data_IF_844030070109
#
_entry.id   IF_844030070109
#
_cell.length_a   1.000
_cell.length_b   1.000
_cell.length_c   1.000
_cell.angle_alpha   90.00
_cell.angle_beta   90.00
_cell.angle_gamma   90.00
#
_symmetry.space_group_name_H-M   'P 1'
#
loop_
_entity.id
_entity.type
_entity.pdbx_description
1 polymer ?
#
# COMPACT_ATOMS: atom_id res chain seq x y z
N UNK A 1 -6.32 22.04 4.06
CA UNK A 1 -5.92 22.89 3.25
C UNK A 1 -6.77 22.41 1.57
N UNK A 2 -7.40 23.72 0.76
CA UNK A 2 -8.42 23.02 -0.41
C UNK A 2 -6.98 23.26 -1.12
N UNK A 3 -7.07 22.57 -2.36
CA UNK A 3 -6.18 22.29 -3.39
C UNK A 3 -6.66 23.31 -4.18
N UNK A 4 -5.44 24.07 -4.38
CA UNK A 4 -5.75 25.59 -5.28
C UNK A 4 -5.42 24.79 -6.63
N UNK A 5 -6.27 25.72 -7.53
CA UNK A 5 -5.76 25.56 -9.32
C UNK A 5 -4.65 25.32 -9.38
N UNK A 6 -3.74 25.99 -8.90
CA UNK A 6 -2.20 26.24 -8.85
C UNK A 6 -1.59 24.97 -8.87
N UNK A 7 -2.00 24.17 -7.50
CA UNK A 7 -1.23 22.79 -7.02
C UNK A 7 -1.87 21.66 -8.57
N UNK A 8 -2.81 21.89 -9.06
CA UNK A 8 -3.86 21.21 -10.28
C UNK A 8 -2.72 21.31 -11.46
N UNK A 9 -2.56 22.84 -11.69
CA UNK A 9 -2.16 23.36 -13.26
C UNK A 9 -0.51 22.95 -13.20
N UNK A 10 0.41 23.18 -11.50
CA UNK A 10 1.70 22.28 -11.54
C UNK A 10 2.06 20.99 -11.84
N UNK A 11 0.83 19.99 -11.88
CA UNK A 11 0.41 18.89 -11.44
C UNK A 11 0.43 17.95 -13.44
N UNK A 12 -0.71 19.18 -13.70
CA UNK A 12 -0.59 19.03 -15.24
C UNK A 12 0.68 19.38 -16.27
N UNK A 13 1.25 20.73 -15.63
CA UNK A 13 2.47 21.33 -16.36
C UNK A 13 3.72 19.96 -16.29
N UNK A 14 3.54 19.01 -14.93
CA UNK A 14 4.48 17.84 -15.07
C UNK A 14 4.00 16.73 -16.10
N UNK A 15 2.61 16.93 -16.32
CA UNK A 15 1.91 15.80 -17.60
C UNK A 15 2.69 15.26 -18.47
N UNK A 16 3.96 15.89 -19.03
CA UNK A 16 4.93 15.74 -19.81
C UNK A 16 6.21 15.11 -19.59
N UNK A 17 6.39 14.60 -18.18
CA UNK A 17 7.55 14.49 -17.32
C UNK A 17 7.31 13.35 -16.41
N UNK A 18 8.08 12.53 -16.26
CA UNK A 18 8.17 11.82 -15.68
C UNK A 18 8.68 12.09 -14.00
N UNK A 19 7.74 12.26 -12.84
CA UNK A 19 7.50 12.48 -11.87
C UNK A 19 7.75 11.40 -11.22
N UNK A 20 8.11 11.73 -9.62
CA UNK A 20 8.12 10.29 -8.75
C UNK A 20 6.93 10.46 -7.84
N UNK A 21 7.14 9.67 -7.03
CA UNK A 21 5.63 9.19 -6.36
C UNK A 21 5.98 10.29 -5.15
N UNK A 22 7.11 10.67 -4.64
CA UNK A 22 7.53 11.89 -3.91
C UNK A 22 7.17 13.52 -4.10
N UNK A 23 6.86 13.51 -5.43
CA UNK A 23 6.61 14.90 -6.02
C UNK A 23 5.25 14.72 -5.64
N UNK A 24 4.75 13.49 -6.36
CA UNK A 24 3.15 13.76 -6.52
C UNK A 24 2.72 13.85 -4.34
N UNK A 25 2.86 13.07 -3.52
CA UNK A 25 2.77 13.16 -2.38
C UNK A 25 3.18 14.39 -1.89
N UNK A 26 4.45 15.18 -1.90
CA UNK A 26 4.52 16.32 -1.64
C UNK A 26 3.56 17.44 -2.17
N UNK A 27 2.90 17.15 -3.41
CA UNK A 27 2.62 17.88 -3.81
C UNK A 27 0.94 17.96 -3.44
N UNK A 28 0.50 16.90 -3.29
CA UNK A 28 -1.31 16.33 -2.54
C UNK A 28 -1.20 16.59 -1.24
N UNK A 29 -0.11 16.31 -0.56
CA UNK A 29 -0.19 16.00 1.27
C UNK A 29 0.47 17.08 1.65
N UNK A 30 1.46 17.88 1.06
CA UNK A 30 2.59 18.45 1.12
C UNK A 30 3.72 17.94 2.86
N UNK A 31 3.79 16.40 2.55
CA UNK A 31 4.47 15.97 3.15
C UNK A 31 5.23 15.36 2.27
N UNK A 32 6.66 14.47 3.10
CA UNK A 32 7.42 13.64 2.24
C UNK A 32 7.71 12.41 3.10
N UNK A 33 8.19 11.86 1.56
CA UNK A 33 8.96 10.18 1.49
C UNK A 33 9.51 10.47 2.01
N UNK A 34 10.20 9.82 3.28
CA UNK A 34 11.35 9.44 3.87
C UNK A 34 11.84 7.70 3.55
N UNK A 35 13.54 7.99 2.87
CA UNK A 35 13.86 6.57 3.08
C UNK A 35 13.92 5.70 3.84
N UNK A 36 13.57 4.79 3.70
CA UNK A 36 13.12 3.20 4.18
C UNK A 36 14.11 3.42 5.11
N UNK A 37 13.60 2.78 6.47
CA UNK A 37 15.18 2.23 7.15
C UNK A 37 15.42 0.98 7.44
N UNK A 38 16.21 0.42 6.86
CA UNK A 38 16.47 -1.18 7.35
C UNK A 38 16.28 -1.78 8.63
N UNK A 39 16.29 -1.10 9.40
CA UNK A 39 16.44 -1.87 10.40
C UNK A 39 14.91 -2.42 11.08
N UNK A 40 14.00 -1.60 10.38
CA UNK A 40 12.69 -2.17 10.31
C UNK A 40 12.54 -3.84 9.85
N UNK A 41 13.27 -4.10 9.15
CA UNK A 41 13.08 -5.63 8.34
C UNK A 41 12.55 -6.26 9.54
N UNK A 42 13.60 -6.61 10.35
CA UNK A 42 12.82 -7.85 11.17
C UNK A 42 11.27 -7.68 11.97
N UNK A 43 11.24 -6.54 11.99
CA UNK A 43 9.81 -6.25 12.69
C UNK A 43 8.36 -6.17 11.34
N UNK A 44 9.03 -5.78 10.09
CA UNK A 44 8.15 -6.40 8.97
C UNK A 44 8.03 -7.56 8.81
N UNK A 45 9.23 -8.84 8.92
CA UNK A 45 9.04 -9.91 8.95
C UNK A 45 7.96 -10.61 9.66
N UNK A 46 8.05 -9.83 10.96
CA UNK A 46 7.00 -10.49 11.93
C UNK A 46 5.43 -10.31 11.51
N UNK A 47 5.51 -9.01 11.15
CA UNK A 47 4.25 -8.69 10.52
C UNK A 47 3.67 -9.70 9.71
N UNK A 48 4.71 -9.59 8.35
CA UNK A 48 4.20 -10.62 7.51
C UNK A 48 3.96 -11.86 7.96
N UNK A 49 4.75 -12.98 8.86
CA UNK A 49 4.19 -13.98 9.43
C UNK A 49 2.80 -13.79 10.37
N UNK A 50 2.86 -12.76 10.66
CA UNK A 50 1.29 -12.61 11.33
C UNK A 50 0.18 -12.48 10.43
N UNK A 51 0.30 -12.15 9.21
CA UNK A 51 -0.55 -11.61 8.15
C UNK A 51 -1.16 -13.57 8.31
N UNK A 52 0.03 -14.14 7.50
CA UNK A 52 -0.26 -15.06 7.17
C UNK A 52 -0.96 -16.30 8.39
N UNK A 53 -0.37 -16.32 9.51
CA UNK A 53 -1.26 -16.56 10.64
C UNK A 53 -2.61 -16.35 10.73
N UNK A 54 -3.23 -14.80 10.65
CA UNK A 54 -4.36 -14.87 10.55
C UNK A 54 -5.30 -15.41 9.51
N UNK A 55 -4.56 -14.88 8.33
CA UNK A 55 -5.29 -15.81 6.92
C UNK A 55 -5.68 -17.36 7.18
N UNK A 56 -4.52 -17.68 7.66
CA UNK A 56 -4.47 -19.51 7.44
C UNK A 56 -5.65 -19.47 8.73
N UNK A 57 -5.48 -19.25 9.73
CA UNK A 57 -6.74 -19.37 11.21
C UNK A 57 -7.99 -19.12 10.18
N UNK A 58 -7.98 -18.09 9.83
CA UNK A 58 -9.29 -17.94 9.27
C UNK A 58 -9.77 -18.24 8.06
N UNK A 59 -9.03 -18.98 6.91
CA UNK A 59 -9.55 -20.26 6.08
C UNK A 59 -9.90 -21.20 6.70
N UNK A 60 -9.40 -21.94 8.24
CA UNK A 60 -9.80 -22.62 8.51
C UNK A 60 -11.08 -22.93 9.15
N UNK A 61 -11.63 -21.48 9.53
CA UNK A 61 -12.54 -21.34 10.85
C UNK A 61 -13.87 -20.05 10.10
N UNK A 62 -15.04 -21.04 9.49
CA UNK A 62 -15.39 -19.90 9.31
C UNK A 62 -16.17 -18.60 10.28
N UNK A 63 -16.29 -18.97 11.38
CA UNK A 63 -16.59 -18.28 12.59
C UNK A 63 -15.79 -16.90 13.01
N UNK A 64 -14.68 -17.67 12.04
CA UNK A 64 -13.18 -16.52 12.69
C UNK A 64 -13.81 -14.80 12.44
N UNK A 65 -13.29 -13.88 12.46
CA UNK A 65 -13.64 -12.22 12.47
C UNK A 65 -12.95 -11.90 10.85
N UNK A 66 -11.73 -12.37 10.45
CA UNK A 66 -11.67 -12.48 9.27
C UNK A 66 -11.04 -13.25 8.13
N UNK A 67 -12.14 -14.35 8.44
CA UNK A 67 -13.00 -15.41 7.57
C UNK A 67 -13.27 -14.66 6.14
N UNK A 68 -12.79 -15.20 4.81
CA UNK A 68 -13.17 -14.86 3.57
C UNK A 68 -13.62 -15.82 3.00
N UNK A 69 -15.10 -15.54 2.41
CA UNK A 69 -15.47 -17.14 1.87
C UNK A 69 -14.49 -17.13 0.57
N UNK A 70 -14.81 -18.75 0.09
CA UNK A 70 -13.99 -18.48 -1.32
C UNK A 70 -14.72 -18.44 -2.28
N UNK A 71 -15.79 -17.92 -2.34
CA UNK A 71 -16.88 -17.66 -3.55
C UNK A 71 -16.88 -16.44 -3.94
N UNK A 72 -16.57 -15.58 -2.68
CA UNK A 72 -16.69 -14.20 -3.16
C UNK A 72 -15.30 -13.70 -4.37
N UNK A 73 -15.83 -12.14 -4.61
CA UNK A 73 -14.92 -11.29 -5.33
C UNK A 73 -13.12 -11.47 -4.95
N UNK A 74 -12.44 -11.67 -5.98
CA UNK A 74 -10.58 -11.64 -5.43
C UNK A 74 -10.66 -10.25 -5.18
N UNK A 75 -11.09 -9.27 -5.73
CA UNK A 75 -11.26 -7.77 -5.77
C UNK A 75 -11.00 -7.50 -4.14
N UNK A 76 -12.44 -7.87 -3.79
CA UNK A 76 -12.61 -7.74 -2.33
C UNK A 76 -11.84 -8.10 -1.35
N UNK A 77 -11.23 -9.19 -2.14
CA UNK A 77 -10.10 -10.20 -1.02
C UNK A 77 -9.11 -9.10 -0.79
N UNK A 78 -8.25 -8.19 -1.87
CA UNK A 78 -7.57 -7.08 -1.32
C UNK A 78 -7.46 -6.22 -0.28
N UNK A 79 -9.16 -5.90 -0.01
CA UNK A 79 -9.64 -4.75 0.48
C UNK A 79 -9.50 -5.74 1.99
N UNK A 80 -9.71 -6.69 2.06
CA UNK A 80 -9.71 -7.33 3.53
C UNK A 80 -8.30 -8.04 3.57
N UNK A 81 -7.08 -8.16 2.91
CA UNK A 81 -5.80 -8.27 3.01
C UNK A 81 -5.66 -7.10 3.67
N UNK A 82 -5.97 -5.92 3.40
CA UNK A 82 -5.50 -4.70 4.42
C UNK A 82 -5.75 -4.65 5.74
N UNK A 83 -6.90 -5.04 6.53
CA UNK A 83 -7.89 -5.01 7.20
C UNK A 83 -6.92 -5.92 8.01
N UNK A 84 -6.52 -7.18 8.04
CA UNK A 84 -5.72 -8.37 8.32
C UNK A 84 -4.48 -7.76 8.47
N UNK A 85 -3.34 -6.82 7.78
CA UNK A 85 -2.69 -6.14 8.20
C UNK A 85 -2.22 -5.17 9.12
N UNK A 86 -3.68 -4.62 9.14
CA UNK A 86 -3.56 -3.45 10.19
C UNK A 86 -3.44 -4.63 11.69
N UNK A 87 -4.53 -5.28 11.75
CA UNK A 87 -4.32 -6.42 12.93
C UNK A 87 -2.84 -6.98 13.15
N UNK A 88 -2.29 -7.61 11.98
CA UNK A 88 -0.82 -8.16 12.44
C UNK A 88 0.22 -7.02 12.60
N UNK A 89 0.20 -5.60 12.19
CA UNK A 89 1.03 -4.28 12.55
C UNK A 89 0.47 -4.40 14.28
N UNK A 90 -0.76 -4.35 14.66
CA UNK A 90 -1.35 -4.28 16.09
C UNK A 90 -0.68 -5.12 17.03
N UNK A 91 -0.93 -6.35 16.37
CA UNK A 91 -0.51 -8.03 17.09
C UNK A 91 1.53 -7.66 17.26
N UNK A 92 1.91 -7.74 16.44
CA UNK A 92 3.65 -7.16 16.89
C UNK A 92 4.43 -6.40 17.46
N UNK A 93 3.23 -5.24 17.21
CA UNK A 93 3.99 -3.67 17.51
C UNK A 93 3.28 -2.64 18.94
N UNK A 94 2.10 -3.38 18.77
CA UNK A 94 1.38 -2.72 20.10
C UNK A 94 0.89 -1.28 19.45
N UNK A 95 1.41 -0.87 18.37
CA UNK A 95 1.39 0.14 17.91
C UNK A 95 -0.24 0.36 16.87
N UNK A 96 -1.15 0.93 17.12
CA UNK A 96 -2.42 1.39 16.19
C UNK A 96 -2.03 1.48 14.75
N UNK A 97 -3.09 1.00 13.77
CA UNK A 97 -2.35 0.72 12.77
C UNK A 97 -4.23 1.11 11.75
N UNK A 98 -4.18 1.70 11.13
CA UNK A 98 -5.39 2.31 10.42
C UNK A 98 -5.84 2.65 9.26
N UNK A 99 -6.85 1.72 8.88
CA UNK A 99 -7.00 1.23 7.26
C UNK A 99 -7.69 2.44 6.69
N UNK A 100 -7.31 3.35 5.79
CA UNK A 100 -7.09 4.51 5.30
C UNK A 100 -8.64 4.42 4.29
N UNK A 101 -8.84 3.22 4.14
CA UNK A 101 -10.27 2.92 2.83
C UNK A 101 -9.38 3.75 1.49
N UNK A 102 -10.23 3.80 0.67
CA UNK A 102 -10.32 4.23 -0.40
C UNK A 102 -9.13 4.61 -1.14
N UNK A 103 -8.25 4.86 -2.37
CA UNK A 103 -7.23 5.31 -2.41
C UNK A 103 -5.82 5.44 -1.89
N UNK A 104 -4.84 5.61 -2.13
CA UNK A 104 -3.28 5.78 -1.78
C UNK A 104 -2.98 6.57 -0.67
N UNK A 105 -2.17 6.09 -0.02
CA UNK A 105 -2.02 4.66 0.94
C UNK A 105 -2.94 4.05 1.77
N UNK A 106 -2.83 2.76 1.91
CA UNK A 106 -4.00 1.83 2.02
C UNK A 106 -4.18 2.10 3.90
N UNK A 107 -2.97 2.12 4.26
CA UNK A 107 -2.77 2.07 5.37
C UNK A 107 -1.80 2.97 6.40
N UNK A 108 -1.85 3.58 7.38
CA UNK A 108 -1.40 4.12 8.42
C UNK A 108 -1.05 4.04 9.80
N UNK A 109 0.65 4.09 9.93
CA UNK A 109 1.00 3.20 11.19
C UNK A 109 2.18 4.27 11.74
N UNK A 110 2.40 3.90 12.61
CA UNK A 110 3.63 3.81 13.90
C UNK A 110 4.76 3.04 13.54
N UNK A 111 5.78 2.51 13.15
CA UNK A 111 6.54 1.62 13.02
C UNK A 111 8.24 1.81 13.45
N UNK A 112 8.86 1.04 14.66
CA UNK A 112 10.00 1.64 15.57
C UNK A 112 9.72 2.99 15.39
N UNK A 113 9.07 4.01 16.00
CA UNK A 113 8.62 5.05 16.00
C UNK A 113 9.18 6.06 14.90
N UNK A 114 8.95 5.72 13.82
CA UNK A 114 8.37 6.69 12.37
C UNK A 114 6.94 6.15 12.02
N UNK A 115 6.62 7.21 10.98
CA UNK A 115 5.15 7.10 10.67
C UNK A 115 5.73 6.18 9.25
N UNK A 116 4.86 4.92 8.80
CA UNK A 116 5.02 4.30 8.02
C UNK A 116 3.53 4.09 7.05
N UNK A 117 3.55 4.23 5.67
CA UNK A 117 2.30 4.31 5.06
C UNK A 117 2.32 2.89 4.28
N UNK A 118 1.94 1.65 4.80
CA UNK A 118 1.89 0.32 4.08
C UNK A 118 0.70 0.39 2.48
N UNK A 119 0.85 0.19 1.65
CA UNK A 119 0.09 -0.45 0.11
C UNK A 119 -0.20 -1.47 0.04
N UNK A 120 -0.96 -2.45 -0.05
CA UNK A 120 -1.36 -3.98 0.18
C UNK A 120 -1.54 -4.02 -1.44
N UNK A 121 -1.09 -4.56 -1.63
CA UNK A 121 -2.07 -5.81 -3.19
C UNK A 121 -1.77 -7.42 -3.00
N UNK A 122 -2.49 -7.66 -3.89
CA UNK A 122 -2.58 -9.11 -3.92
C UNK A 122 -2.62 -9.79 -5.06
N UNK A 123 -1.73 -11.01 -5.65
CA UNK A 123 -1.54 -11.11 -6.84
C UNK A 123 -1.48 -12.66 -7.10
N UNK A 124 -1.77 -13.36 -7.97
CA UNK A 124 -1.75 -14.33 -8.46
C UNK A 124 -0.62 -14.68 -9.08
N UNK A 125 0.51 -14.03 -9.69
CA UNK A 125 1.67 -13.65 -10.43
C UNK A 125 2.22 -12.63 -9.64
N UNK A 126 3.43 -13.18 -8.97
CA UNK A 126 4.05 -12.68 -8.03
C UNK A 126 5.66 -12.01 -8.37
N UNK A 127 5.98 -12.97 -9.68
CA UNK A 127 7.12 -12.79 -9.91
C UNK A 127 7.12 -12.14 -11.77
N UNK A 128 6.21 -12.14 -12.03
CA UNK A 128 6.08 -11.52 -13.27
C UNK A 128 5.69 -10.12 -13.04
N UNK A 129 6.19 -8.65 -13.95
CA UNK A 129 5.67 -7.86 -13.86
C UNK A 129 4.66 -7.38 -15.03
N UNK A 130 3.31 -7.47 -13.99
CA UNK A 130 2.29 -7.60 -14.76
C UNK A 130 1.88 -6.23 -15.58
N UNK A 131 1.09 -5.71 -16.40
CA UNK A 131 0.16 -4.50 -16.85
C UNK A 131 -0.34 -4.14 -16.01
N UNK A 132 -0.76 -4.23 -15.05
CA UNK A 132 -1.84 -3.88 -14.14
C UNK A 132 -1.49 -2.91 -13.18
N UNK A 133 -2.75 -1.98 -12.68
CA UNK A 133 -2.48 -1.24 -11.57
C UNK A 133 -1.91 -1.83 -10.40
N UNK A 134 -0.73 -0.88 -10.18
CA UNK A 134 -0.36 -1.59 -8.60
C UNK A 134 -1.24 -0.99 -7.49
N UNK A 135 -1.24 0.43 -7.67
CA UNK A 135 -1.76 1.42 -6.67
C UNK A 135 -2.73 2.54 -7.08
N UNK A 136 -3.74 3.15 -6.78
CA UNK A 136 -4.82 4.05 -7.16
C UNK A 136 -4.67 5.46 -7.00
N UNK A 137 -3.90 6.56 -7.24
CA UNK A 137 -3.65 7.97 -6.36
C UNK A 137 -4.62 8.75 -7.10
N UNK A 138 -5.41 8.34 -7.89
CA UNK A 138 -6.71 9.06 -8.02
C UNK A 138 -7.22 10.25 -6.84
N UNK A 139 -7.07 11.27 -7.46
CA UNK A 139 -7.83 12.22 -6.82
C UNK A 139 -8.84 12.90 -7.44
N UNK A 140 -10.28 11.95 -6.44
CA UNK A 140 -11.13 12.65 -7.06
C UNK A 140 -11.57 14.12 -5.86
N UNK A 141 -11.78 14.66 -6.49
CA UNK A 141 -11.46 16.45 -5.57
C UNK A 141 -12.66 15.87 -4.90
N UNK A 142 -13.78 15.42 -4.65
CA UNK A 142 -14.68 15.48 -3.53
C UNK A 142 -14.81 14.27 -2.81
N UNK A 143 -14.09 12.98 -3.22
CA UNK A 143 -13.89 11.64 -2.91
C UNK A 143 -12.95 11.70 -1.35
N UNK A 144 -12.09 12.26 -1.49
CA UNK A 144 -10.76 12.17 -1.04
C UNK A 144 -10.70 13.51 0.09
N UNK A 145 -11.92 13.61 0.46
CA UNK A 145 -12.15 15.31 1.28
C UNK A 145 -11.55 14.66 2.92
N UNK A 146 -11.30 13.61 3.04
CA UNK A 146 -10.71 12.79 3.95
C UNK A 146 -9.21 12.85 3.74
N UNK A 147 -9.04 14.08 4.22
CA UNK A 147 -7.76 14.35 4.06
C UNK A 147 -6.86 13.23 5.11
N UNK A 148 -6.15 12.52 4.38
CA UNK A 148 -5.77 11.36 5.12
C UNK A 148 -4.58 11.66 6.55
N UNK A 149 -4.27 13.10 6.59
CA UNK A 149 -3.87 14.00 7.60
C UNK A 149 -2.49 13.29 7.87
N UNK A 150 -1.59 12.60 6.51
CA UNK A 150 -0.22 12.39 6.57
C UNK A 150 0.53 13.18 6.82
N UNK A 151 2.02 12.26 7.45
CA UNK A 151 3.01 13.69 7.86
C UNK A 151 4.03 12.42 7.25
N UNK A 152 5.35 13.19 7.28
CA UNK A 152 6.64 12.39 6.86
C UNK A 152 6.75 10.92 7.02
N UNK A 153 7.25 10.28 5.77
CA UNK A 153 7.03 9.33 6.68
C UNK A 153 7.79 8.07 5.83
N UNK A 154 7.83 7.05 5.66
CA UNK A 154 8.32 5.68 4.66
C UNK A 154 7.17 5.44 4.23
N UNK A 155 7.12 5.32 2.73
CA UNK A 155 5.83 4.42 1.65
C UNK A 155 7.04 3.30 1.71
N UNK A 156 6.01 1.79 1.69
CA UNK A 156 6.31 0.81 1.41
C UNK A 156 5.12 0.24 0.76
N UNK A 157 5.25 -0.83 -0.46
CA UNK A 157 4.02 -1.66 -1.17
C UNK A 157 4.55 -3.33 -0.78
N UNK A 158 3.09 -3.55 0.16
CA UNK A 158 2.93 -5.33 0.43
C UNK A 158 2.71 -5.71 -1.03
N UNK A 159 3.42 -7.09 -1.47
CA UNK A 159 2.40 -7.80 -2.09
C UNK A 159 2.44 -9.16 -2.06
N UNK A 160 1.62 -9.76 -1.58
CA UNK A 160 1.34 -10.94 -1.01
C UNK A 160 0.71 -12.20 -2.19
N UNK A 161 0.80 -13.09 -2.66
CA UNK A 161 0.88 -14.12 -3.64
C UNK A 161 -0.70 -15.13 -2.92
N UNK A 162 -1.73 -14.93 -3.77
CA UNK A 162 -2.33 -15.99 -3.28
C UNK A 162 -3.02 -17.44 -4.76
N UNK A 163 -3.88 -18.03 -4.16
CA UNK A 163 -4.12 -19.51 -4.89
C UNK A 163 -5.50 -19.25 -5.25
N UNK A 164 -6.30 -17.69 -4.66
CA UNK A 164 -7.69 -17.81 -4.82
C UNK A 164 -8.15 -17.13 -3.42
N UNK A 165 -9.55 -16.91 -3.19
CA UNK A 165 -10.10 -16.06 -2.50
C UNK A 165 -9.76 -16.47 -1.08
N UNK A 166 -9.49 -15.72 0.17
CA UNK A 166 -9.57 -16.39 1.49
C UNK A 166 -7.59 -17.41 1.28
N UNK A 167 -6.97 -17.45 0.21
CA UNK A 167 -5.74 -17.97 0.69
C UNK A 167 -4.22 -17.74 0.45
N UNK A 168 -3.54 -16.33 1.00
CA UNK A 168 -2.46 -16.55 0.79
C UNK A 168 -1.37 -17.74 1.00
N UNK A 169 -0.39 -17.83 0.10
CA UNK A 169 0.51 -18.61 -0.26
C UNK A 169 1.75 -18.77 0.89
N UNK A 170 2.25 -18.23 1.40
CA UNK A 170 3.22 -17.49 2.10
C UNK A 170 4.47 -16.85 1.71
N UNK A 171 3.90 -16.57 0.04
CA UNK A 171 5.37 -15.98 -0.65
C UNK A 171 4.68 -14.05 -0.88
N UNK A 172 5.22 -13.54 -0.82
CA UNK A 172 5.40 -12.21 -0.70
C UNK A 172 6.52 -11.30 -1.57
N UNK A 173 6.64 -10.33 -1.62
CA UNK A 173 7.59 -9.06 -1.81
C UNK A 173 7.16 -7.75 -1.08
N UNK A 174 8.29 -6.96 -0.83
CA UNK A 174 8.01 -5.98 -0.29
C UNK A 174 9.11 -4.81 -0.96
N UNK A 175 8.00 -3.67 -1.02
CA UNK A 175 9.19 -2.34 -1.87
C UNK A 175 9.08 -1.25 -1.37
N UNK A 176 10.43 -0.86 -1.46
CA UNK A 176 10.61 1.01 -0.91
C UNK A 176 10.17 1.58 -2.15
N UNK A 177 8.83 2.04 -2.07
CA UNK A 177 8.43 3.15 -2.91
C UNK A 177 9.19 4.95 -2.50
N UNK A 178 9.84 4.98 -1.91
CA UNK A 178 10.78 6.40 -2.41
C UNK A 178 11.63 6.26 -3.67
N UNK A 179 11.14 7.39 -4.52
CA UNK A 179 11.90 7.63 -5.51
C UNK A 179 10.99 7.09 -6.97
N UNK A 180 10.04 6.35 -6.38
CA UNK A 180 9.41 5.56 -7.74
C UNK A 180 8.85 6.56 -8.39
N UNK A 181 8.98 6.36 -10.01
CA UNK A 181 8.95 6.61 -10.97
C UNK A 181 7.35 6.93 -11.56
N UNK A 182 6.52 7.78 -11.39
CA UNK A 182 5.09 7.31 -11.89
C UNK A 182 5.16 8.25 -13.07
N UNK A 183 4.10 7.55 -13.60
CA UNK A 183 3.82 7.47 -15.39
C UNK A 183 2.42 8.78 -15.19
N UNK A 184 2.64 9.60 -15.51
CA UNK A 184 1.98 10.76 -15.24
C UNK A 184 0.63 10.77 -16.11
N UNK A 185 0.63 10.24 -17.45
CA UNK A 185 -0.45 10.19 -18.33
C UNK A 185 -1.93 10.57 -17.57
N UNK A 186 -2.06 10.06 -17.09
CA UNK A 186 -3.66 10.14 -15.85
C UNK A 186 -3.24 10.70 -14.69
N UNK A 187 -2.35 10.85 -13.82
CA UNK A 187 -1.72 11.50 -12.40
C UNK A 187 -2.87 10.07 -11.31
N UNK A 188 -2.98 9.24 -12.25
CA UNK A 188 -4.16 8.54 -11.41
C UNK A 188 -4.05 7.23 -10.88
N UNK A 189 -2.37 6.38 -11.31
CA UNK A 189 -2.12 5.30 -10.86
C UNK A 189 -0.57 5.18 -11.24
N UNK A 190 0.05 4.41 -10.46
CA UNK A 190 1.51 3.80 -10.28
C UNK A 190 1.30 1.97 -10.68
N UNK A 191 1.90 1.43 -11.50
CA UNK A 191 1.35 0.49 -12.07
C UNK A 191 2.96 -0.81 -11.31
N UNK A 192 2.66 -1.88 -11.91
CA UNK A 192 3.81 -2.97 -11.77
C UNK A 192 4.99 -2.43 -12.11
N UNK A 193 5.39 -2.47 -13.01
CA UNK A 193 6.51 -2.00 -14.04
C UNK A 193 7.52 -0.96 -13.12
N UNK A 194 6.44 0.10 -12.77
CA UNK A 194 7.11 0.79 -11.43
C UNK A 194 7.26 0.14 -10.21
N UNK A 195 6.63 -0.04 -9.78
CA UNK A 195 7.03 -0.60 -8.38
C UNK A 195 7.89 -1.48 -8.76
N UNK A 196 7.99 -2.33 -9.37
CA UNK A 196 9.29 -3.49 -9.82
C UNK A 196 10.81 -2.52 -10.19
N UNK A 197 10.32 -1.28 -10.59
CA UNK A 197 11.95 -0.65 -10.45
C UNK A 197 12.20 -0.22 -9.11
N UNK A 198 11.51 -0.12 -8.19
CA UNK A 198 12.03 0.59 -6.87
C UNK A 198 12.86 -0.44 -6.18
N UNK A 199 13.62 -0.51 -4.95
CA UNK A 199 14.07 -1.18 -4.50
C UNK A 199 13.16 -2.20 -3.77
N UNK A 200 13.69 -3.26 -3.89
CA UNK A 200 12.97 -4.49 -3.02
C UNK A 200 13.60 -4.90 -1.71
N UNK A 201 12.52 -4.22 -0.87
CA UNK A 201 13.25 -4.69 0.67
C UNK A 201 13.30 -6.22 0.46
N UNK A 202 12.62 -6.84 0.62
CA UNK A 202 12.37 -8.56 1.09
C UNK A 202 11.47 -8.93 0.24
N UNK A 203 11.54 -10.44 -0.11
CA UNK A 203 10.50 -11.17 -0.67
C UNK A 203 11.28 -12.41 -1.27
#
# INVERSE_FOLDING_TARGET
MSWTQENVDFLRGLGKRSITLNDYVKAYYDVEILPYDISLNPILQKVIDRVYEITKEAFDNPQHEYYYAPNRRINEYGNHVEDVLCQAIEDVDGTEAKNLGVGYPDVRTKLGGYFLYPECKISSNIDEVGSMRSFYTSVPAERTKKIKNLQDGMHILFKFHHNGPGVLTGRHKVFDLNGMQYVSEALQQGNDKNVYACKMLFG
#
